data_IF_361261529053
#
_entry.id   IF_361261529053
#
_cell.length_a   1.000
_cell.length_b   1.000
_cell.length_c   1.000
_cell.angle_alpha   90.00
_cell.angle_beta   90.00
_cell.angle_gamma   90.00
#
_symmetry.space_group_name_H-M   'P 1'
#
loop_
_entity.id
_entity.type
_entity.pdbx_description
1 polymer ?
#
# COMPACT_ATOMS: atom_id res chain seq x y z
N UNK A 1 33.85 -36.88 -59.03
CA UNK A 1 34.37 -35.96 -58.27
C UNK A 1 33.08 -34.44 -58.24
N UNK A 2 32.48 -34.28 -56.51
CA UNK A 2 31.95 -33.93 -56.11
C UNK A 2 32.46 -32.53 -56.26
N UNK A 3 31.95 -31.02 -56.74
CA UNK A 3 32.36 -29.98 -56.64
C UNK A 3 31.78 -29.37 -55.06
N UNK A 4 32.78 -28.91 -54.01
CA UNK A 4 31.87 -28.31 -52.80
C UNK A 4 32.10 -27.30 -52.89
N UNK A 5 31.09 -26.12 -52.96
CA UNK A 5 30.62 -24.84 -52.99
C UNK A 5 31.67 -24.07 -51.94
N UNK A 6 31.90 -23.33 -52.71
CA UNK A 6 33.76 -22.62 -51.66
C UNK A 6 32.79 -21.30 -50.84
N UNK A 7 33.45 -21.39 -49.64
CA UNK A 7 32.95 -20.27 -48.45
C UNK A 7 32.58 -18.52 -49.38
N UNK A 8 33.09 -18.43 -50.66
CA UNK A 8 32.79 -16.85 -50.74
C UNK A 8 31.52 -17.01 -51.67
N UNK A 9 31.19 -18.30 -52.33
CA UNK A 9 29.74 -18.19 -52.91
C UNK A 9 28.34 -18.55 -52.41
N UNK A 10 28.74 -18.49 -50.55
CA UNK A 10 27.54 -19.23 -49.71
C UNK A 10 27.63 -17.69 -49.40
N UNK A 11 29.08 -16.78 -48.84
CA UNK A 11 28.75 -15.41 -48.58
C UNK A 11 28.18 -14.31 -49.25
N UNK A 12 28.63 -14.61 -50.65
CA UNK A 12 27.99 -13.52 -51.69
C UNK A 12 26.21 -14.06 -51.78
N UNK A 13 25.88 -15.37 -51.66
CA UNK A 13 24.25 -15.75 -52.09
C UNK A 13 23.44 -15.02 -51.04
N UNK A 14 24.45 -15.00 -49.78
CA UNK A 14 23.85 -14.34 -48.67
C UNK A 14 23.83 -12.62 -48.53
N UNK A 15 25.19 -12.29 -48.98
CA UNK A 15 24.43 -10.58 -49.21
C UNK A 15 23.53 -10.09 -50.23
N UNK A 16 23.34 -11.05 -51.32
CA UNK A 16 22.20 -10.96 -52.77
C UNK A 16 21.37 -11.04 -51.78
N UNK A 17 20.91 -12.06 -51.11
CA UNK A 17 19.44 -12.07 -50.68
C UNK A 17 19.27 -11.28 -49.62
N UNK A 18 20.46 -10.14 -48.71
CA UNK A 18 19.99 -9.16 -48.07
C UNK A 18 19.97 -7.92 -48.74
N UNK A 19 20.00 -8.08 -50.09
CA UNK A 19 20.44 -6.74 -50.68
C UNK A 19 18.91 -6.73 -51.22
N UNK A 20 18.05 -8.01 -51.91
CA UNK A 20 17.15 -8.00 -52.33
C UNK A 20 15.70 -7.70 -51.66
N UNK A 21 15.88 -8.48 -50.54
CA UNK A 21 14.55 -8.48 -49.69
C UNK A 21 14.09 -6.96 -48.78
N UNK A 22 14.94 -5.93 -49.21
CA UNK A 22 14.41 -4.75 -48.53
C UNK A 22 13.67 -4.02 -49.60
N UNK A 23 12.90 -4.34 -50.73
CA UNK A 23 12.30 -3.49 -51.53
C UNK A 23 10.45 -3.88 -51.51
N UNK A 24 10.31 -4.67 -50.99
CA UNK A 24 8.69 -5.34 -50.65
C UNK A 24 8.27 -4.90 -49.99
N UNK A 25 6.87 -4.43 -49.82
CA UNK A 25 5.96 -4.27 -48.58
C UNK A 25 6.34 -3.00 -47.77
N UNK A 26 5.93 -1.85 -48.80
CA UNK A 26 4.98 -0.75 -47.66
C UNK A 26 3.47 -0.94 -48.33
N UNK A 27 2.62 -0.51 -47.22
CA UNK A 27 1.24 -0.78 -47.50
C UNK A 27 0.25 -2.18 -46.84
N UNK A 28 -0.24 -2.30 -45.97
CA UNK A 28 -1.66 -3.06 -45.63
C UNK A 28 -1.40 -3.48 -44.33
N UNK A 29 -2.76 -3.15 -43.43
CA UNK A 29 -3.13 -3.26 -41.82
C UNK A 29 -2.70 -4.04 -41.30
N UNK A 30 -3.10 -4.37 -39.79
CA UNK A 30 -2.43 -5.57 -39.15
C UNK A 30 -3.70 -6.36 -38.71
N UNK A 31 -3.49 -7.57 -39.43
CA UNK A 31 -4.19 -8.65 -39.22
C UNK A 31 -3.46 -9.51 -37.87
N UNK A 32 -4.14 -9.15 -36.79
CA UNK A 32 -4.27 -10.41 -35.47
C UNK A 32 -4.82 -12.06 -36.08
N UNK A 33 -3.36 -13.06 -35.87
CA UNK A 33 -4.20 -13.93 -36.14
C UNK A 33 -2.69 -14.69 -35.25
N UNK A 34 -2.96 -15.27 -34.52
CA UNK A 34 -2.20 -16.18 -32.88
C UNK A 34 -2.14 -17.41 -33.59
N UNK A 35 -0.70 -17.96 -33.28
CA UNK A 35 -0.37 -19.41 -33.47
C UNK A 35 0.29 -20.00 -34.23
N UNK A 36 1.61 -19.60 -34.55
CA UNK A 36 2.23 -20.99 -34.37
C UNK A 36 4.19 -20.22 -34.14
N UNK A 37 4.13 -21.27 -32.81
CA UNK A 37 4.88 -21.22 -31.53
C UNK A 37 6.80 -20.83 -32.10
N UNK A 38 7.10 -19.79 -32.37
CA UNK A 38 8.36 -19.40 -32.40
C UNK A 38 8.52 -17.92 -32.69
N UNK A 39 8.51 -17.38 -31.08
CA UNK A 39 8.49 -16.14 -31.14
C UNK A 39 10.22 -15.67 -31.68
N UNK A 40 10.15 -15.50 -32.97
CA UNK A 40 11.60 -15.14 -33.78
C UNK A 40 11.86 -13.74 -32.87
N UNK A 41 12.51 -13.45 -32.39
CA UNK A 41 13.16 -12.13 -32.03
C UNK A 41 13.85 -11.32 -33.05
N UNK A 42 12.68 -10.28 -33.05
CA UNK A 42 12.81 -9.41 -34.60
C UNK A 42 14.01 -8.51 -34.40
N UNK A 43 14.35 -8.23 -34.74
CA UNK A 43 15.38 -7.22 -35.44
C UNK A 43 15.09 -5.83 -34.61
N UNK A 44 15.86 -5.22 -33.66
CA UNK A 44 15.12 -4.60 -32.99
C UNK A 44 14.26 -5.04 -31.33
N UNK A 45 14.40 -6.02 -30.80
CA UNK A 45 14.14 -6.38 -29.52
C UNK A 45 14.90 -5.49 -28.29
N UNK A 46 14.48 -5.18 -27.34
CA UNK A 46 14.66 -4.29 -26.55
C UNK A 46 15.20 -5.22 -25.35
N UNK A 47 16.61 -5.86 -25.14
CA UNK A 47 17.07 -6.13 -24.28
C UNK A 47 17.32 -5.63 -22.80
N UNK A 48 16.43 -4.84 -22.70
CA UNK A 48 16.61 -4.03 -21.28
C UNK A 48 15.03 -4.50 -20.64
N UNK A 49 14.46 -5.29 -21.49
CA UNK A 49 13.00 -5.90 -20.91
C UNK A 49 12.92 -6.91 -20.53
N UNK A 50 12.78 -7.00 -19.03
CA UNK A 50 12.98 -8.65 -18.87
C UNK A 50 12.05 -9.46 -19.06
N UNK A 51 10.80 -9.32 -19.74
CA UNK A 51 10.25 -10.25 -20.53
C UNK A 51 10.65 -10.44 -21.98
N UNK A 52 11.24 -9.63 -23.15
CA UNK A 52 11.84 -10.53 -23.45
C UNK A 52 13.35 -10.73 -23.45
N UNK A 53 14.30 -10.34 -22.12
CA UNK A 53 15.04 -11.74 -21.72
C UNK A 53 14.87 -12.78 -21.39
N UNK A 54 13.14 -13.07 -20.71
CA UNK A 54 13.12 -14.02 -20.18
C UNK A 54 12.89 -15.19 -21.63
N UNK A 55 12.32 -14.35 -22.92
CA UNK A 55 12.10 -15.52 -23.78
C UNK A 55 12.97 -16.18 -24.95
N UNK A 56 14.36 -15.31 -24.46
CA UNK A 56 15.77 -16.26 -25.17
C UNK A 56 15.71 -17.37 -24.93
N UNK A 57 16.18 -18.44 -26.10
CA UNK A 57 16.25 -19.46 -25.65
C UNK A 57 17.51 -19.84 -24.99
N UNK A 58 17.63 -20.73 -24.11
CA UNK A 58 18.86 -20.82 -23.18
C UNK A 58 19.90 -21.38 -24.00
N UNK A 59 19.78 -22.03 -24.99
CA UNK A 59 20.76 -22.83 -26.14
C UNK A 59 20.41 -22.10 -27.16
N UNK A 60 21.44 -22.68 -28.37
CA UNK A 60 21.57 -22.16 -29.73
C UNK A 60 20.13 -23.20 -29.93
N UNK A 61 19.57 -22.45 -31.24
CA UNK A 61 18.11 -23.04 -31.65
C UNK A 61 18.17 -24.55 -32.55
N UNK A 62 19.53 -24.52 -34.03
CA UNK A 62 19.86 -25.12 -34.82
C UNK A 62 21.16 -26.07 -34.22
N UNK A 63 20.77 -27.22 -33.55
CA UNK A 63 21.83 -28.46 -33.31
C UNK A 63 22.72 -28.54 -34.48
N UNK A 64 22.59 -28.48 -35.49
CA UNK A 64 23.43 -27.99 -36.75
C UNK A 64 23.98 -27.27 -37.05
N UNK A 65 23.51 -26.05 -36.78
CA UNK A 65 24.97 -24.90 -36.77
C UNK A 65 25.43 -24.70 -35.49
N UNK A 66 25.30 -25.59 -33.86
CA UNK A 66 25.95 -26.11 -32.77
C UNK A 66 26.87 -26.74 -33.20
N UNK A 67 27.03 -27.85 -33.75
CA UNK A 67 28.00 -28.44 -33.86
C UNK A 67 29.31 -28.11 -34.97
N UNK A 68 28.64 -27.43 -36.34
CA UNK A 68 29.30 -26.36 -36.98
C UNK A 68 30.16 -25.19 -36.02
N UNK A 69 29.86 -24.27 -35.33
CA UNK A 69 30.21 -23.41 -34.55
C UNK A 69 30.51 -22.93 -33.00
N UNK A 70 31.09 -24.34 -32.56
CA UNK A 70 30.62 -24.41 -30.95
C UNK A 70 30.95 -23.33 -30.38
N UNK A 71 32.31 -22.55 -30.83
CA UNK A 71 32.52 -21.51 -29.61
C UNK A 71 31.38 -20.66 -29.73
N UNK A 72 30.82 -19.94 -30.88
CA UNK A 72 29.84 -19.27 -30.77
C UNK A 72 28.42 -19.97 -30.23
N UNK A 73 28.39 -21.01 -29.97
CA UNK A 73 27.15 -21.56 -29.18
C UNK A 73 26.99 -20.98 -27.74
N UNK A 74 28.82 -21.33 -27.14
CA UNK A 74 29.35 -21.23 -25.97
C UNK A 74 29.22 -19.51 -25.82
N UNK A 75 29.52 -18.85 -26.09
CA UNK A 75 29.65 -17.31 -25.95
C UNK A 75 27.96 -17.16 -25.91
N UNK A 76 27.11 -17.48 -26.83
CA UNK A 76 25.84 -17.23 -26.97
C UNK A 76 25.21 -17.81 -25.42
N UNK A 77 25.33 -18.98 -25.30
CA UNK A 77 25.02 -19.64 -23.79
C UNK A 77 25.25 -18.66 -22.56
N UNK A 78 26.85 -18.54 -22.83
CA UNK A 78 27.02 -17.42 -21.41
C UNK A 78 26.73 -16.16 -21.65
N UNK A 79 26.14 -15.61 -22.55
CA UNK A 79 25.76 -14.01 -22.74
C UNK A 79 24.17 -14.30 -22.22
N UNK A 80 22.97 -15.27 -22.98
CA UNK A 80 22.09 -15.55 -22.25
C UNK A 80 22.26 -15.40 -20.80
N UNK A 81 22.92 -16.67 -20.63
CA UNK A 81 23.24 -16.75 -19.02
C UNK A 81 23.35 -15.60 -18.23
N UNK A 82 24.22 -14.69 -18.51
CA UNK A 82 24.63 -13.22 -17.62
C UNK A 82 23.19 -12.35 -17.75
N UNK A 83 22.43 -12.32 -18.86
CA UNK A 83 21.44 -11.32 -19.06
C UNK A 83 20.16 -11.89 -18.14
N UNK A 84 19.97 -13.13 -18.32
CA UNK A 84 18.99 -13.76 -17.41
C UNK A 84 19.35 -13.69 -15.96
N UNK A 85 20.39 -13.69 -15.69
CA UNK A 85 20.78 -13.13 -14.17
C UNK A 85 20.43 -12.03 -13.75
N UNK A 86 21.08 -10.82 -14.79
CA UNK A 86 21.00 -9.38 -14.49
C UNK A 86 19.20 -9.02 -14.08
N UNK A 87 18.47 -9.94 -15.42
CA UNK A 87 17.47 -9.48 -15.39
C UNK A 87 16.60 -10.07 -13.91
N UNK A 88 16.89 -11.42 -13.18
CA UNK A 88 16.16 -11.85 -12.47
C UNK A 88 16.79 -10.79 -11.30
N UNK A 89 18.47 -10.20 -11.22
CA UNK A 89 18.53 -9.39 -10.18
C UNK A 89 17.49 -7.89 -9.98
N UNK A 90 17.59 -7.34 -10.94
CA UNK A 90 16.83 -5.93 -11.55
C UNK A 90 14.81 -6.22 -10.99
N UNK A 91 14.24 -7.41 -11.25
CA UNK A 91 13.20 -7.70 -10.80
C UNK A 91 13.31 -8.11 -9.05
N UNK A 92 13.89 -8.53 -8.31
CA UNK A 92 14.59 -8.89 -7.34
C UNK A 92 14.18 -7.98 -6.37
N UNK A 93 15.26 -6.15 -6.91
CA UNK A 93 15.41 -5.14 -6.68
C UNK A 93 13.81 -4.43 -6.35
N UNK A 94 13.25 -4.73 -7.94
CA UNK A 94 11.90 -3.66 -7.92
C UNK A 94 10.68 -4.17 -7.00
N UNK A 95 10.60 -5.97 -7.08
CA UNK A 95 9.97 -6.01 -5.48
C UNK A 95 9.88 -5.44 -4.53
N UNK A 96 11.70 -5.63 -3.56
CA UNK A 96 11.89 -5.30 -2.57
C UNK A 96 11.24 -3.50 -2.15
N UNK A 97 11.30 -2.59 -3.50
CA UNK A 97 11.05 -1.36 -3.84
C UNK A 97 9.73 -1.41 -3.49
N UNK A 98 8.97 -1.63 -4.26
CA UNK A 98 7.28 -1.96 -4.36
C UNK A 98 7.09 -2.66 -3.34
N UNK A 99 7.69 -3.33 -1.94
CA UNK A 99 7.40 -3.74 -0.89
C UNK A 99 7.62 -2.49 0.31
N UNK A 100 8.48 -1.60 0.28
CA UNK A 100 9.20 -0.90 1.11
C UNK A 100 8.01 0.15 0.93
N UNK A 101 7.92 1.18 -0.72
CA UNK A 101 6.81 1.94 -1.15
C UNK A 101 5.63 1.62 -0.20
N UNK A 102 4.81 -0.08 -0.71
CA UNK A 102 3.95 -0.41 0.12
C UNK A 102 3.62 -0.40 1.75
N UNK A 103 5.14 -0.42 2.17
CA UNK A 103 5.24 -0.19 3.36
C UNK A 103 5.18 1.25 4.36
N UNK A 104 5.71 2.05 3.05
CA UNK A 104 5.70 3.77 3.55
C UNK A 104 4.14 3.98 3.72
N UNK A 105 3.40 3.62 2.58
CA UNK A 105 2.37 4.23 2.64
C UNK A 105 1.47 3.53 3.36
N UNK A 106 1.73 2.81 4.60
CA UNK A 106 0.74 2.44 5.35
C UNK A 106 1.39 3.18 6.48
N UNK A 107 2.81 3.54 6.61
CA UNK A 107 2.75 4.33 7.46
C UNK A 107 2.82 5.85 7.52
N UNK A 108 2.78 6.77 6.53
CA UNK A 108 2.64 7.58 6.01
C UNK A 108 1.30 8.02 7.00
N UNK A 109 0.38 8.09 7.48
CA UNK A 109 -0.64 8.17 8.51
C UNK A 109 0.30 8.69 9.56
N UNK A 110 1.30 7.80 10.21
CA UNK A 110 1.50 7.62 11.69
C UNK A 110 3.10 8.62 11.42
N UNK A 111 3.57 8.82 10.70
CA UNK A 111 4.57 9.67 10.15
C UNK A 111 3.92 10.85 10.64
N UNK A 112 2.84 11.33 10.00
CA UNK A 112 2.55 13.01 10.30
C UNK A 112 1.85 12.95 11.50
N UNK A 113 1.46 12.11 12.69
CA UNK A 113 1.01 12.52 13.63
C UNK A 113 2.43 12.31 14.49
N UNK A 114 3.63 11.05 14.49
CA UNK A 114 4.71 11.64 15.71
C UNK A 114 5.70 12.60 15.32
N UNK A 115 5.74 13.39 14.05
CA UNK A 115 6.44 14.81 13.78
C UNK A 115 5.29 15.79 14.60
N UNK A 116 5.37 16.28 16.16
CA UNK A 116 4.69 17.00 16.95
C UNK A 116 6.07 18.00 16.49
N UNK A 117 6.57 18.85 15.43
CA UNK A 117 7.65 19.73 15.94
C UNK A 117 6.37 20.70 15.47
N UNK A 118 6.30 20.75 17.07
CA UNK A 118 5.56 22.16 17.47
C UNK A 118 6.08 23.44 17.42
N UNK A 119 6.67 24.48 16.24
CA UNK A 119 7.66 24.74 16.18
C UNK A 119 6.76 26.05 14.91
N UNK A 120 5.88 27.31 15.03
CA UNK A 120 5.22 27.59 13.87
C UNK A 120 3.37 27.59 13.85
N UNK A 121 3.20 27.85 15.02
CA UNK A 121 1.50 28.46 14.95
C UNK A 121 1.36 29.95 13.00
N UNK A 122 0.58 29.85 12.77
CA UNK A 122 -0.20 30.49 11.88
C UNK A 122 0.05 29.83 10.31
N UNK A 123 -0.38 28.74 10.31
CA UNK A 123 -1.06 29.12 8.26
C UNK A 123 -2.36 28.06 8.29
N UNK A 124 -3.84 28.68 8.54
CA UNK A 124 -4.81 27.78 8.09
C UNK A 124 -4.73 27.23 6.61
N UNK A 125 -4.35 25.84 6.82
CA UNK A 125 -5.23 25.28 5.65
C UNK A 125 -5.19 23.60 5.56
N UNK A 126 -6.46 22.64 5.20
CA UNK A 126 -6.44 21.39 5.19
C UNK A 126 -6.17 21.12 6.45
N UNK A 127 -7.13 21.06 7.61
CA UNK A 127 -6.97 19.86 8.55
C UNK A 127 -7.82 18.79 7.88
N UNK A 128 -7.31 17.76 8.01
CA UNK A 128 -7.95 16.08 8.81
C UNK A 128 -6.53 15.30 8.63
N UNK A 129 -5.67 15.55 8.43
CA UNK A 129 -4.33 14.21 8.56
C UNK A 129 -3.71 14.24 9.71
N UNK A 130 -3.76 15.07 11.20
CA UNK A 130 -3.64 15.32 12.45
C UNK A 130 -4.78 14.49 13.30
N UNK A 131 -5.82 13.67 12.99
CA UNK A 131 -6.33 13.21 13.56
C UNK A 131 -7.05 11.66 13.39
N UNK A 132 -6.83 11.14 12.11
CA UNK A 132 -6.85 9.45 12.00
C UNK A 132 -5.98 8.88 12.47
N UNK A 133 -5.09 9.03 13.54
CA UNK A 133 -4.73 7.81 14.08
C UNK A 133 -5.53 8.48 15.94
N UNK A 134 -6.56 7.10 15.82
CA UNK A 134 -7.45 6.71 16.72
C UNK A 134 -7.66 8.01 17.72
N UNK A 135 -9.32 8.38 17.90
CA UNK A 135 -9.70 9.49 18.46
C UNK A 135 -9.73 8.84 20.21
N UNK A 136 -9.55 7.76 19.95
CA UNK A 136 -9.45 6.63 21.62
C UNK A 136 -8.04 5.93 21.82
N UNK A 137 -6.95 6.75 21.50
CA UNK A 137 -6.04 6.67 22.31
C UNK A 137 -5.73 7.42 23.53
N UNK A 138 -5.68 6.53 24.82
CA UNK A 138 -5.82 7.10 26.11
C UNK A 138 -3.91 7.06 26.30
N UNK A 139 -3.26 8.06 25.84
CA UNK A 139 -2.02 8.84 26.21
C UNK A 139 -2.07 8.68 27.47
N UNK A 140 -0.71 8.40 28.51
CA UNK A 140 -0.03 8.71 29.96
C UNK A 140 -0.12 10.00 29.89
N UNK A 141 -0.47 10.48 31.12
CA UNK A 141 -0.89 12.22 31.09
C UNK A 141 -1.82 12.58 29.67
N UNK A 142 -2.38 11.98 29.04
CA UNK A 142 -3.44 12.43 28.53
C UNK A 142 -4.76 13.25 29.10
N UNK A 143 -5.76 14.09 28.16
CA UNK A 143 -7.00 14.74 28.55
C UNK A 143 -7.94 14.27 29.84
N UNK A 144 -7.95 12.64 29.23
CA UNK A 144 -8.63 11.95 29.64
C UNK A 144 -8.24 11.43 31.42
N UNK A 145 -6.95 10.88 31.05
CA UNK A 145 -6.37 10.70 32.56
C UNK A 145 -6.52 11.63 33.52
N UNK A 146 -6.57 13.04 33.44
CA UNK A 146 -6.31 14.43 33.71
C UNK A 146 -7.70 14.69 34.67
N UNK A 147 -8.49 14.03 33.50
CA UNK A 147 -10.47 14.43 33.84
C UNK A 147 -10.80 13.22 35.03
N UNK A 148 -10.23 12.02 34.51
CA UNK A 148 -10.11 10.66 35.19
C UNK A 148 -9.22 10.98 37.10
N UNK A 149 -8.15 11.64 36.82
CA UNK A 149 -7.73 12.45 38.60
C UNK A 149 -8.57 13.19 39.45
N UNK A 150 -9.25 14.60 38.53
CA UNK A 150 -9.97 14.96 38.80
C UNK A 150 -11.66 14.66 39.65
N UNK A 151 -12.22 13.87 39.06
CA UNK A 151 -13.30 13.00 39.35
C UNK A 151 -12.95 12.19 40.18
N UNK A 152 -11.46 11.37 40.45
CA UNK A 152 -10.89 10.50 41.98
C UNK A 152 -11.07 11.67 42.69
N UNK A 153 -10.67 13.15 42.86
CA UNK A 153 -10.34 13.72 43.91
C UNK A 153 -12.33 14.73 44.08
N UNK A 154 -13.02 14.68 43.45
CA UNK A 154 -14.25 15.58 43.27
C UNK A 154 -15.23 14.10 44.06
N UNK A 155 -15.00 12.76 44.06
CA UNK A 155 -15.52 11.71 44.39
C UNK A 155 -14.81 11.60 45.78
N UNK A 156 -13.85 11.38 45.95
CA UNK A 156 -13.35 11.60 47.58
C UNK A 156 -14.04 12.48 48.04
N UNK A 157 -13.89 14.46 47.90
CA UNK A 157 -14.78 15.17 48.41
C UNK A 157 -16.28 14.72 48.57
N UNK A 158 -17.21 14.93 47.55
CA UNK A 158 -18.08 14.18 47.55
C UNK A 158 -18.39 13.04 48.54
N UNK A 159 -17.84 12.16 48.55
CA UNK A 159 -17.84 11.03 49.53
C UNK A 159 -17.98 11.13 51.12
N UNK A 160 -16.71 12.26 51.49
CA UNK A 160 -16.52 12.79 52.66
C UNK A 160 -17.78 13.85 52.74
N UNK A 161 -18.04 14.67 52.04
CA UNK A 161 -19.29 15.43 52.37
C UNK A 161 -20.98 14.74 52.53
N UNK A 162 -20.93 13.33 51.99
CA UNK A 162 -21.90 12.50 52.09
C UNK A 162 -22.10 11.54 53.00
N UNK A 163 -20.73 11.43 53.20
CA UNK A 163 -20.20 10.57 54.54
C UNK A 163 -20.50 11.59 55.94
N UNK A 164 -20.26 12.53 55.67
CA UNK A 164 -20.39 14.09 57.01
C UNK A 164 -22.04 14.45 57.14
N UNK A 165 -23.21 13.78 56.15
CA UNK A 165 -24.55 14.24 55.93
C UNK A 165 -24.95 13.41 57.43
N UNK A 166 -25.64 13.45 58.55
CA UNK A 166 -26.27 12.88 59.09
C UNK A 166 -26.66 11.79 58.45
N UNK A 167 -27.05 10.82 59.13
CA UNK A 167 -27.60 9.65 58.07
C UNK A 167 -29.22 9.28 58.50
N UNK A 168 -29.78 9.88 57.68
CA UNK A 168 -31.22 10.41 58.38
C UNK A 168 -32.13 9.07 57.77
N UNK A 169 -31.96 8.23 58.95
CA UNK A 169 -32.58 6.56 59.34
C UNK A 169 -32.11 6.29 60.41
N UNK A 170 -31.61 6.58 61.26
CA UNK A 170 -31.60 5.45 62.52
C UNK A 170 -31.01 6.34 63.56
N UNK A 171 -32.19 7.32 64.08
CA UNK A 171 -32.34 7.15 65.50
C UNK A 171 -34.03 7.93 65.47
N UNK A 172 -34.76 7.62 65.85
CA UNK A 172 -36.38 8.44 66.69
C UNK A 172 -35.62 9.17 67.86
N UNK A 173 -36.81 10.29 67.47
CA UNK A 173 -36.34 11.67 68.36
C UNK A 173 -36.00 12.76 68.01
N UNK A 174 -35.99 13.44 66.98
CA UNK A 174 -36.79 14.98 67.78
C UNK A 174 -37.48 15.91 66.57
N UNK A 175 -38.18 16.75 67.25
CA UNK A 175 -39.36 17.03 65.94
C UNK A 175 -38.70 18.42 65.20
N UNK A 176 -38.51 17.93 64.48
CA UNK A 176 -38.67 19.47 63.81
C UNK A 176 -38.60 18.89 61.99
N UNK A 177 -39.98 18.63 61.81
CA UNK A 177 -40.34 18.22 60.59
C UNK A 177 -39.97 19.18 59.41
N UNK A 178 -39.02 19.24 58.71
CA UNK A 178 -38.44 20.14 57.74
C UNK A 178 -39.35 19.47 56.25
N UNK A 179 -40.34 20.21 56.15
CA UNK A 179 -41.02 19.93 54.82
C UNK A 179 -40.47 19.20 53.38
N UNK A 180 -40.14 18.57 53.20
CA UNK A 180 -39.24 17.81 52.10
C UNK A 180 -41.02 17.56 51.07
N UNK A 181 -41.12 18.82 50.78
CA UNK A 181 -42.40 18.64 49.47
C UNK A 181 -41.87 17.54 48.85
N UNK A 182 -42.91 16.82 48.95
CA UNK A 182 -42.09 15.40 47.52
C UNK A 182 -42.88 15.77 46.27
N UNK A 183 -41.69 15.59 45.59
CA UNK A 183 -41.54 15.87 43.77
C UNK A 183 -42.48 15.51 42.88
N UNK A 184 -43.18 14.53 43.44
CA UNK A 184 -44.88 13.91 43.32
C UNK A 184 -46.11 15.30 43.42
N UNK A 185 -46.15 15.36 44.09
CA UNK A 185 -47.00 16.23 44.68
C UNK A 185 -47.19 17.44 43.71
N UNK A 186 -45.54 17.62 43.86
CA UNK A 186 -45.50 19.29 42.59
C UNK A 186 -45.70 18.99 41.46
N UNK A 187 -45.01 17.59 40.36
CA UNK A 187 -45.24 17.51 39.47
C UNK A 187 -46.55 16.97 39.33
N UNK A 188 -47.63 16.53 40.07
CA UNK A 188 -49.23 16.60 39.79
C UNK A 188 -50.00 17.61 40.26
N UNK A 189 -49.49 18.77 40.87
CA UNK A 189 -50.35 20.08 40.84
C UNK A 189 -49.94 20.52 39.91
N UNK A 190 -48.91 20.45 39.31
CA UNK A 190 -48.20 21.34 38.00
C UNK A 190 -49.23 20.68 36.45
N UNK A 191 -49.16 19.03 36.27
CA UNK A 191 -49.56 19.06 35.74
C UNK A 191 -51.39 19.10 35.39
N UNK A 192 -52.09 19.00 36.73
CA UNK A 192 -53.13 19.47 36.71
C UNK A 192 -53.75 21.31 36.49
N UNK A 193 -52.91 21.82 37.06
CA UNK A 193 -53.08 23.40 36.88
C UNK A 193 -52.78 23.27 35.21
N UNK A 194 -52.20 22.39 33.97
CA UNK A 194 -51.91 22.93 32.75
C UNK A 194 -53.44 21.70 32.13
N UNK A 195 -53.84 21.19 32.64
CA UNK A 195 -55.12 20.58 32.20
C UNK A 195 -56.31 21.45 32.82
N UNK A 196 -56.11 22.33 33.43
CA UNK A 196 -57.00 23.30 33.47
C UNK A 196 -56.97 24.35 32.75
N UNK A 197 -56.37 24.69 32.08
CA UNK A 197 -55.93 26.11 31.16
C UNK A 197 -56.16 25.42 29.51
N UNK A 198 -56.81 24.52 29.32
CA UNK A 198 -57.46 23.85 28.43
C UNK A 198 -59.14 23.57 28.41
#
# INVERSE_FOLDING_TARGET
MSSHPTILEVKQAFLERALYGAAAEADGEPKAAAADGVDVLDFGTDFTDSAAIAALPPTWDDPRDADAWPLETQRYAELVATLQEGAAARTAAAQRVRKLRRMATLLAPLASASSGDDENRDKADDGNAKNTLQANLVTRNGPVERELERMRVLLARVGDRVAALPRQGTTGADANASYVEDVETVGRARVQALLEQF
#
